data_IF_677090633827
#
_entry.id   IF_677090633827
#
_cell.length_a   1.000
_cell.length_b   1.000
_cell.length_c   1.000
_cell.angle_alpha   90.00
_cell.angle_beta   90.00
_cell.angle_gamma   90.00
#
_symmetry.space_group_name_H-M   'P 1'
#
loop_
_entity.id
_entity.type
_entity.pdbx_description
1 polymer ?
#
# COMPACT_ATOMS: atom_id res chain seq x y z
N UNK A 1 -11.74 -14.38 2.79
CA UNK A 1 -10.42 -13.68 2.43
C UNK A 1 -9.63 -14.77 3.12
N UNK A 2 -8.68 -15.28 2.36
CA UNK A 2 -7.31 -16.53 2.87
C UNK A 2 -6.67 -15.57 4.09
N UNK A 3 -6.82 -16.19 5.25
CA UNK A 3 -5.52 -15.65 6.30
C UNK A 3 -4.62 -16.80 6.31
N UNK A 4 -3.40 -15.92 7.09
CA UNK A 4 -2.20 -17.06 7.28
C UNK A 4 -1.91 -16.96 8.58
N UNK A 5 -1.52 -17.84 9.55
CA UNK A 5 -0.97 -17.64 10.98
C UNK A 5 -0.06 -17.56 10.88
N UNK A 6 0.79 -16.09 11.33
CA UNK A 6 2.17 -15.86 11.50
C UNK A 6 3.10 -16.63 12.22
N UNK A 7 2.55 -17.80 12.83
CA UNK A 7 3.49 -18.57 13.82
C UNK A 7 3.37 -19.91 13.14
N UNK A 8 2.76 -21.23 12.47
CA UNK A 8 3.05 -22.12 12.29
C UNK A 8 2.40 -22.05 10.62
N UNK A 9 2.06 -20.51 10.05
CA UNK A 9 1.95 -21.15 8.90
C UNK A 9 0.51 -21.86 8.18
N UNK A 10 0.05 -22.15 8.63
CA UNK A 10 -1.81 -23.02 8.72
C UNK A 10 -2.48 -21.97 7.76
N UNK A 11 -3.19 -22.05 6.82
CA UNK A 11 -4.39 -21.30 6.19
C UNK A 11 -5.24 -21.22 6.26
N UNK A 12 -6.43 -20.56 6.79
CA UNK A 12 -7.57 -20.14 6.96
C UNK A 12 -8.63 -19.62 5.87
N UNK A 13 -9.57 -20.12 5.67
CA UNK A 13 -10.39 -19.34 4.51
C UNK A 13 -10.89 -17.93 4.99
N UNK A 14 -11.14 -18.01 6.49
CA UNK A 14 -11.74 -16.90 7.08
C UNK A 14 -10.70 -17.04 8.60
N UNK A 15 -10.94 -15.62 9.06
CA UNK A 15 -10.22 -15.47 10.63
C UNK A 15 -11.05 -15.95 11.77
N UNK A 16 -10.38 -16.89 12.29
CA UNK A 16 -10.74 -17.86 13.36
C UNK A 16 -11.43 -16.76 14.38
N UNK A 17 -12.85 -16.47 15.07
CA UNK A 17 -13.49 -15.91 16.06
C UNK A 17 -12.61 -15.33 16.85
N UNK A 18 -12.04 -16.77 17.54
CA UNK A 18 -11.44 -16.46 18.52
C UNK A 18 -9.94 -15.70 18.22
N UNK A 19 -9.59 -15.43 17.31
CA UNK A 19 -8.24 -15.20 16.97
C UNK A 19 -7.13 -16.29 16.97
N UNK A 20 -7.62 -16.88 17.62
CA UNK A 20 -6.48 -18.05 17.86
C UNK A 20 -6.29 -19.09 16.47
N UNK A 21 -5.05 -20.07 16.38
CA UNK A 21 -4.67 -20.62 15.22
C UNK A 21 -5.21 -21.92 15.19
N UNK A 22 -6.20 -23.01 14.49
CA UNK A 22 -6.46 -24.23 15.24
C UNK A 22 -5.72 -25.46 15.15
N UNK A 23 -4.41 -25.05 14.75
CA UNK A 23 -3.55 -25.82 14.24
C UNK A 23 -2.20 -25.79 15.70
N UNK A 24 -2.13 -24.25 16.15
CA UNK A 24 -1.03 -24.77 16.81
C UNK A 24 -1.28 -23.75 18.55
N UNK A 25 -2.64 -23.28 18.83
CA UNK A 25 -3.57 -22.92 19.45
C UNK A 25 -3.13 -21.86 19.50
N UNK A 26 -2.13 -20.63 18.81
CA UNK A 26 -1.41 -19.20 19.28
C UNK A 26 -2.42 -18.43 18.98
N UNK A 27 -2.79 -17.58 20.08
CA UNK A 27 -3.65 -16.69 19.80
C UNK A 27 -2.74 -15.32 19.06
N UNK A 28 -3.41 -14.56 17.80
CA UNK A 28 -2.79 -13.45 17.30
C UNK A 28 -3.46 -12.80 16.77
N UNK A 29 -3.45 -10.97 16.99
CA UNK A 29 -3.65 -10.33 16.26
C UNK A 29 -3.48 -9.89 14.87
N UNK A 30 -2.18 -10.65 14.49
CA UNK A 30 -1.59 -10.17 13.45
C UNK A 30 -1.28 -11.34 12.44
N UNK A 31 -2.70 -11.97 11.85
CA UNK A 31 -3.41 -12.55 10.72
C UNK A 31 -2.71 -12.20 9.62
N UNK A 32 -1.77 -12.62 8.72
CA UNK A 32 -1.60 -12.60 7.48
C UNK A 32 -2.77 -12.59 6.34
N UNK A 33 -3.46 -11.29 5.41
CA UNK A 33 -4.09 -11.89 4.76
C UNK A 33 -3.30 -12.56 3.55
N UNK A 34 -3.44 -13.25 3.36
CA UNK A 34 -2.67 -14.21 2.14
C UNK A 34 -3.79 -14.43 1.09
N UNK A 35 -4.03 -13.32 0.03
CA UNK A 35 -4.58 -13.19 -0.68
C UNK A 35 -3.91 -12.22 -1.50
N UNK A 36 -3.11 -12.67 -2.63
CA UNK A 36 -2.27 -12.06 -3.57
C UNK A 36 -3.46 -11.59 -4.45
N UNK A 37 -4.49 -12.13 -4.81
CA UNK A 37 -5.22 -11.34 -5.69
C UNK A 37 -5.88 -10.14 -5.10
N UNK A 38 -6.44 -10.03 -4.46
CA UNK A 38 -6.98 -9.04 -3.77
C UNK A 38 -5.68 -7.68 -3.27
N UNK A 39 -4.51 -8.33 -2.90
CA UNK A 39 -3.86 -7.35 -2.35
C UNK A 39 -3.05 -6.64 -3.85
N UNK A 40 -3.43 -7.28 -4.81
CA UNK A 40 -2.23 -6.57 -6.49
C UNK A 40 -3.67 -6.07 -6.69
N UNK A 41 -4.95 -5.93 -6.63
CA UNK A 41 -5.70 -5.02 -7.19
C UNK A 41 -5.51 -3.70 -6.17
N UNK A 42 -5.55 -3.81 -4.92
CA UNK A 42 -5.57 -2.45 -4.21
C UNK A 42 -4.16 -2.52 -4.20
N UNK A 43 -3.01 -2.50 -4.49
CA UNK A 43 -2.11 -1.88 -4.97
C UNK A 43 -1.77 -2.15 -6.36
N UNK A 44 -2.32 -2.07 -7.33
CA UNK A 44 -2.63 -1.67 -8.78
C UNK A 44 -3.41 -0.68 -9.00
N UNK A 45 -4.80 -0.47 -8.01
CA UNK A 45 -5.59 0.94 -8.05
C UNK A 45 -4.41 2.19 -7.35
N UNK A 46 -4.01 1.63 -6.47
CA UNK A 46 -2.62 2.55 -5.84
C UNK A 46 -1.86 3.41 -6.48
N UNK A 47 -0.98 2.19 -7.24
CA UNK A 47 -0.50 2.31 -8.66
C UNK A 47 -0.78 3.68 -9.81
N UNK A 48 -2.41 3.57 -9.92
CA UNK A 48 -2.82 4.17 -10.77
C UNK A 48 -2.95 5.51 -10.37
N UNK A 49 -3.39 5.74 -9.23
CA UNK A 49 -3.63 7.07 -8.38
C UNK A 49 -2.63 7.53 -8.15
N UNK A 50 -1.44 7.01 -7.96
CA UNK A 50 -0.21 7.69 -7.77
C UNK A 50 0.02 7.98 -8.75
N UNK A 51 0.27 7.69 -10.10
CA UNK A 51 0.13 7.55 -11.87
C UNK A 51 -0.33 9.44 -11.98
N UNK A 52 -1.86 9.26 -11.67
CA UNK A 52 -2.55 10.76 -11.86
C UNK A 52 -2.08 11.54 -11.30
N UNK A 53 -2.05 11.70 -9.70
CA UNK A 53 -1.21 12.73 -9.06
C UNK A 53 0.21 12.90 -9.84
N UNK A 54 0.90 12.03 -9.93
CA UNK A 54 1.94 12.41 -10.52
C UNK A 54 1.66 13.29 -11.66
N UNK A 55 0.87 13.25 -13.07
CA UNK A 55 0.42 13.83 -13.62
C UNK A 55 -0.39 14.88 -13.36
N UNK A 56 -1.27 15.28 -12.96
CA UNK A 56 -1.80 16.22 -12.27
C UNK A 56 -0.58 17.31 -11.73
N UNK A 57 0.60 16.96 -10.65
CA UNK A 57 1.56 17.49 -10.29
C UNK A 57 2.31 18.35 -11.62
N UNK A 58 2.88 17.73 -12.39
CA UNK A 58 3.67 17.51 -13.51
C UNK A 58 2.97 18.80 -14.46
N UNK A 59 1.64 18.84 -14.46
CA UNK A 59 1.22 19.74 -15.09
C UNK A 59 0.43 21.26 -14.25
N UNK A 60 0.71 21.06 -13.29
CA UNK A 60 0.41 22.14 -12.61
C UNK A 60 1.84 23.13 -12.62
N UNK A 61 3.29 22.26 -12.42
CA UNK A 61 4.49 22.59 -12.48
C UNK A 61 4.91 23.33 -14.11
N UNK A 62 4.26 22.52 -14.99
CA UNK A 62 4.13 23.47 -16.20
C UNK A 62 3.34 25.07 -16.53
N UNK A 63 2.13 24.84 -16.20
CA UNK A 63 1.70 25.88 -15.81
C UNK A 63 1.84 27.04 -15.34
N UNK A 64 2.91 26.43 -13.71
CA UNK A 64 3.21 27.79 -12.70
C UNK A 64 4.25 28.11 -13.49
N UNK A 65 5.41 27.64 -14.38
CA UNK A 65 6.57 28.13 -14.89
C UNK A 65 5.97 28.68 -16.02
N UNK A 66 5.36 28.05 -16.89
CA UNK A 66 4.90 29.25 -18.25
C UNK A 66 4.29 30.34 -17.71
N UNK A 67 3.50 30.83 -16.73
CA UNK A 67 2.45 31.45 -16.40
C UNK A 67 3.83 32.61 -15.37
N UNK A 68 4.71 32.32 -14.61
CA UNK A 68 5.95 32.90 -14.11
C UNK A 68 4.95 32.96 -12.81
N UNK A 69 4.10 32.09 -11.92
CA UNK A 69 3.31 32.07 -10.95
C UNK A 69 4.06 31.88 -9.42
N UNK A 70 3.61 33.47 -9.01
CA UNK A 70 4.25 32.85 -7.42
C UNK A 70 3.21 32.40 -6.45
N UNK A 71 1.93 31.65 -7.06
CA UNK A 71 0.85 31.66 -6.14
C UNK A 71 1.13 30.29 -5.12
N UNK A 72 1.48 30.22 -3.83
CA UNK A 72 2.18 29.53 -3.22
C UNK A 72 1.65 28.18 -2.91
N UNK A 73 -0.12 27.88 -3.18
CA UNK A 73 -0.26 26.96 -3.28
C UNK A 73 0.12 25.76 -4.73
N UNK A 74 0.30 26.58 -5.93
CA UNK A 74 0.96 25.77 -6.92
C UNK A 74 2.16 25.05 -6.57
N UNK A 75 2.53 25.79 -5.81
CA UNK A 75 3.91 25.22 -5.08
C UNK A 75 4.12 24.41 -3.78
N UNK A 76 3.02 24.03 -3.04
CA UNK A 76 2.60 23.21 -2.26
C UNK A 76 2.27 22.04 -3.05
N UNK A 77 1.55 22.29 -3.94
CA UNK A 77 0.86 21.10 -5.05
C UNK A 77 2.33 20.33 -5.44
N UNK A 78 3.36 21.10 -5.42
CA UNK A 78 4.86 19.91 -5.95
C UNK A 78 5.15 19.08 -5.21
N UNK A 79 5.00 19.33 -3.95
CA UNK A 79 5.87 18.75 -2.53
C UNK A 79 4.91 17.11 -2.71
N UNK A 80 4.22 16.92 -3.41
CA UNK A 80 3.59 15.73 -3.48
C UNK A 80 4.14 15.16 -4.26
N UNK A 81 4.86 15.61 -5.47
CA UNK A 81 5.46 14.37 -6.16
C UNK A 81 6.57 13.90 -5.86
N UNK A 82 7.53 13.72 -4.57
CA UNK A 82 7.98 12.92 -4.12
C UNK A 82 7.68 11.79 -3.29
N UNK A 83 7.00 12.19 -2.64
CA UNK A 83 5.51 11.14 -2.13
C UNK A 83 5.00 10.35 -2.52
N UNK A 84 4.60 10.56 -3.95
CA UNK A 84 3.37 9.55 -5.44
C UNK A 84 4.58 8.79 -5.58
N UNK A 85 6.21 9.29 -6.04
CA UNK A 85 7.06 8.85 -6.71
C UNK A 85 7.47 7.66 -5.64
N UNK A 86 7.89 7.84 -4.95
CA UNK A 86 8.54 6.87 -4.08
C UNK A 86 7.49 5.76 -4.09
N UNK A 87 6.01 5.71 -3.91
CA UNK A 87 4.78 5.01 -3.42
C UNK A 87 4.56 4.51 -4.28
N UNK A 88 5.04 5.03 -5.86
CA UNK A 88 4.41 4.06 -6.89
C UNK A 88 5.43 3.45 -7.25
N UNK A 89 7.38 3.53 -6.83
CA UNK A 89 8.12 2.44 -7.14
C UNK A 89 7.68 1.17 -5.70
N UNK A 90 7.45 0.95 -4.60
CA UNK A 90 7.24 0.86 -4.20
C UNK A 90 6.17 -0.55 -4.21
N UNK A 91 5.43 0.30 -4.67
CA UNK A 91 3.73 -0.54 -5.18
C UNK A 91 4.03 -1.26 -6.26
N UNK A 92 5.14 -0.94 -7.71
CA UNK A 92 5.54 -1.75 -8.47
C UNK A 92 6.66 -3.01 -8.08
N UNK A 93 7.25 -2.65 -7.13
CA UNK A 93 8.05 -3.42 -6.14
C UNK A 93 7.60 -4.63 -5.78
N UNK A 94 6.60 -4.46 -5.16
CA UNK A 94 5.43 -5.39 -4.46
C UNK A 94 4.92 -5.83 -5.05
N UNK A 95 4.50 -5.88 -6.29
CA UNK A 95 3.79 -6.17 -7.34
C UNK A 95 4.93 -7.40 -8.43
N UNK A 96 5.76 -6.91 -8.50
CA UNK A 96 6.73 -7.57 -8.86
C UNK A 96 6.91 -9.14 -8.46
N UNK A 97 7.31 -8.82 -7.22
CA UNK A 97 7.28 -10.22 -5.88
C UNK A 97 6.45 -11.07 -5.50
N UNK A 98 5.47 -11.57 -6.52
CA UNK A 98 4.83 -12.53 -6.28
C UNK A 98 5.20 -13.86 -5.36
N UNK A 99 6.26 -14.31 -5.69
CA UNK A 99 7.00 -15.39 -4.99
C UNK A 99 7.47 -15.38 -3.99
N UNK A 100 8.13 -13.83 -3.35
CA UNK A 100 8.23 -13.93 -2.23
C UNK A 100 7.12 -13.34 -1.32
N UNK A 101 5.87 -13.32 -1.62
CA UNK A 101 4.56 -12.92 -1.03
C UNK A 101 4.23 -13.79 0.13
N UNK A 102 4.40 -13.48 1.43
CA UNK A 102 4.27 -14.45 2.83
C UNK A 102 2.65 -14.40 3.42
N UNK A 103 2.42 -12.91 2.50
CA UNK A 103 1.01 -12.22 3.23
C UNK A 103 0.90 -10.79 3.72
N UNK A 104 0.09 -10.11 3.80
CA UNK A 104 0.24 -8.82 4.41
C UNK A 104 -0.77 -8.49 5.68
N UNK A 105 -0.56 -7.86 6.40
CA UNK A 105 -1.42 -7.41 7.63
C UNK A 105 -2.05 -6.27 7.44
N UNK A 106 -3.12 -6.41 7.73
CA UNK A 106 -4.27 -5.48 7.48
C UNK A 106 -3.91 -3.63 7.30
N UNK A 107 -3.20 -3.43 7.96
CA UNK A 107 -2.54 -2.32 8.16
C UNK A 107 -1.78 -1.65 6.79
N UNK A 108 -1.05 -2.37 6.10
CA UNK A 108 -0.70 -2.44 4.80
C UNK A 108 -1.47 -2.03 3.87
N UNK A 109 -2.38 -1.67 4.16
CA UNK A 109 -3.20 -1.37 2.66
C UNK A 109 -4.11 0.50 2.62
N UNK A 110 -3.36 1.07 3.97
CA UNK A 110 -3.42 2.63 4.00
C UNK A 110 -2.47 3.48 2.73
N UNK A 111 -3.42 4.40 1.88
CA UNK A 111 -2.84 5.20 0.95
C UNK A 111 -1.97 6.07 2.01
N UNK A 112 -0.52 6.40 1.57
CA UNK A 112 0.07 7.24 2.09
C UNK A 112 0.42 7.80 3.23
N UNK A 113 -0.29 7.22 4.15
CA UNK A 113 0.28 7.86 5.68
C UNK A 113 0.80 7.04 6.87
N UNK A 114 1.10 5.58 7.28
CA UNK A 114 1.41 4.87 7.53
C UNK A 114 2.60 3.66 7.25
N UNK A 115 3.76 4.67 6.40
CA UNK A 115 5.39 4.13 6.52
C UNK A 115 6.09 4.53 7.41
N UNK A 116 5.63 4.49 8.29
CA UNK A 116 6.18 4.77 10.05
C UNK A 116 5.59 4.08 10.87
N UNK A 117 5.24 2.81 10.68
CA UNK A 117 4.61 2.00 11.58
C UNK A 117 5.30 0.88 11.68
N UNK A 118 7.03 0.86 12.39
CA UNK A 118 7.41 -0.11 13.13
C UNK A 118 7.04 -0.10 14.19
N UNK A 119 6.43 -1.37 14.24
CA UNK A 119 6.65 -2.17 15.65
C UNK A 119 6.23 -4.22 15.37
#
# INVERSE_FOLDING_TARGET
>A
MKNRCPRCGYIADDLPPSLRCPDCDNFSHDWLIYDWESFSSVKRRHSKYNLSIIGITLANLFVTITLKSQMPFQWLFSLLFIPAIINFLYCRKQLENKSGYEGHKGKSLFFWFFGFGGS
#
